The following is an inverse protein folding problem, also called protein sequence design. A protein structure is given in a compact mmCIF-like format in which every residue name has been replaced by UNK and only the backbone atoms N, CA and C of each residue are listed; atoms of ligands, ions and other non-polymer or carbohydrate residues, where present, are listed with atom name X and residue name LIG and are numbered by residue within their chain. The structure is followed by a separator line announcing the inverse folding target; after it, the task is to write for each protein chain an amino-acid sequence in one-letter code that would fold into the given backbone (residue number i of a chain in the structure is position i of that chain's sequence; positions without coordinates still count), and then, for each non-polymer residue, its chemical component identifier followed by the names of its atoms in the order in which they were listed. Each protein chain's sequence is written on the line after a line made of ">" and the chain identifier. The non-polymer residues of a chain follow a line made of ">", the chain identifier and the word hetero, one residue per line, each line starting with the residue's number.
data_IF_210809026041
#
_entry.id   IF_210809026041
#
_cell.length_a   1.000
_cell.length_b   1.000
_cell.length_c   1.000
_cell.angle_alpha   90.00
_cell.angle_beta   90.00
_cell.angle_gamma   90.00
#
_symmetry.space_group_name_H-M   'P 1'
#
loop_
_entity.id
_entity.type
_entity.pdbx_description
1 polymer ?
#
# COMPACT_ATOMS: atom_id res chain seq x y z
N UNK A 1 -58.98 31.00 5.33
CA UNK A 1 -57.70 30.72 4.46
C UNK A 1 -57.22 29.84 4.80
N UNK A 2 -56.66 28.76 4.43
CA UNK A 2 -55.81 27.65 4.58
C UNK A 2 -54.98 27.10 3.29
N UNK A 3 -53.38 27.55 3.79
CA UNK A 3 -52.39 27.81 3.11
C UNK A 3 -51.44 26.92 3.05
N UNK A 4 -51.54 25.35 2.23
CA UNK A 4 -51.00 23.97 2.17
C UNK A 4 -49.48 24.64 1.50
N UNK A 5 -48.81 24.56 2.58
CA UNK A 5 -47.67 24.47 2.35
C UNK A 5 -46.70 23.61 1.79
N UNK A 6 -45.98 22.91 0.75
CA UNK A 6 -45.43 22.14 0.06
C UNK A 6 -44.30 22.37 0.04
N UNK A 7 -43.20 21.56 1.20
CA UNK A 7 -42.46 21.57 1.22
C UNK A 7 -41.14 20.76 0.20
N UNK A 8 -40.42 21.07 -0.57
CA UNK A 8 -39.71 20.39 -1.41
C UNK A 8 -38.50 19.77 -0.86
N UNK A 9 -38.36 18.29 -0.64
CA UNK A 9 -37.21 17.32 -0.45
C UNK A 9 -36.32 17.58 -1.65
N UNK A 10 -35.05 18.16 -0.80
CA UNK A 10 -33.62 18.36 -1.79
C UNK A 10 -32.94 17.56 -1.44
N UNK A 11 -33.24 16.08 -2.42
CA UNK A 11 -32.42 15.28 -2.75
C UNK A 11 -31.02 15.74 -3.54
N UNK A 12 -30.18 15.73 -2.22
CA UNK A 12 -28.62 15.56 -2.55
C UNK A 12 -27.92 14.50 -3.35
N UNK A 13 -27.38 14.22 -4.25
CA UNK A 13 -26.56 13.30 -5.01
C UNK A 13 -25.56 13.23 -4.25
N UNK A 14 -25.26 11.89 -3.66
CA UNK A 14 -24.44 11.54 -2.80
C UNK A 14 -23.24 11.10 -3.83
N UNK A 15 -22.13 11.97 -4.30
CA UNK A 15 -21.01 11.62 -5.20
C UNK A 15 -20.33 10.60 -4.29
N UNK A 16 -19.97 9.17 -4.66
CA UNK A 16 -19.04 8.29 -3.80
C UNK A 16 -17.43 8.75 -5.20
N UNK A 17 -16.66 9.33 -4.19
CA UNK A 17 -15.14 9.19 -4.60
C UNK A 17 -15.23 7.69 -4.77
N UNK A 18 -14.44 7.28 -6.08
CA UNK A 18 -14.01 6.18 -6.70
C UNK A 18 -12.69 6.07 -6.33
N UNK A 19 -12.01 5.39 -5.39
CA UNK A 19 -10.50 5.66 -5.47
C UNK A 19 -10.04 4.72 -6.41
N UNK A 20 -9.61 5.01 -7.49
CA UNK A 20 -9.11 4.15 -8.45
C UNK A 20 -7.42 3.50 -7.58
N UNK A 21 -7.58 2.38 -8.55
CA UNK A 21 -6.26 1.87 -7.58
C UNK A 21 -5.14 1.90 -8.47
N UNK A 22 -4.18 2.51 -8.02
CA UNK A 22 -2.96 3.11 -8.23
C UNK A 22 -1.87 1.82 -8.47
N UNK A 23 -1.29 1.09 -9.63
CA UNK A 23 -0.71 -0.08 -9.79
C UNK A 23 0.57 1.06 -10.31
N UNK A 24 2.15 0.29 -9.50
CA UNK A 24 3.24 0.56 -10.03
C UNK A 24 4.11 -1.10 -10.33
N UNK A 25 4.99 -0.59 -11.36
CA UNK A 25 5.47 -1.55 -12.17
C UNK A 25 7.18 -1.36 -11.24
N UNK A 26 7.98 -2.34 -11.48
CA UNK A 26 9.72 -2.54 -10.71
C UNK A 26 10.01 -3.33 -10.54
N UNK A 27 11.92 -3.17 -10.53
CA UNK A 27 12.79 -4.55 -10.49
C UNK A 27 12.27 -5.13 -8.83
N UNK A 28 12.42 -5.94 -8.66
CA UNK A 28 12.16 -6.15 -7.09
C UNK A 28 13.06 -7.56 -6.94
N UNK A 29 13.24 -7.33 -5.41
CA UNK A 29 14.92 -8.01 -5.44
C UNK A 29 14.52 -8.76 -4.23
N UNK A 30 15.10 -9.53 -3.61
CA UNK A 30 14.62 -10.72 -2.45
C UNK A 30 16.04 -10.43 -1.31
N UNK A 31 16.02 -9.94 -0.11
CA UNK A 31 17.21 -9.72 1.22
C UNK A 31 16.74 -10.25 2.14
N UNK A 32 17.33 -10.56 2.82
CA UNK A 32 16.99 -10.83 4.69
C UNK A 32 17.73 -9.71 5.50
N UNK A 33 16.41 -9.03 6.08
CA UNK A 33 16.92 -7.78 6.89
C UNK A 33 16.84 -8.39 8.98
N UNK A 34 17.35 -9.74 8.75
CA UNK A 34 17.07 -10.33 10.15
C UNK A 34 16.59 -10.01 11.07
N UNK A 35 16.22 -8.85 11.46
CA UNK A 35 14.67 -8.45 12.32
C UNK A 35 14.17 -7.10 11.78
N UNK A 36 12.72 -7.13 11.91
CA UNK A 36 11.90 -5.71 11.66
C UNK A 36 12.72 -4.52 12.29
N UNK A 37 13.33 -4.63 13.43
CA UNK A 37 13.38 -3.24 14.22
C UNK A 37 15.12 -2.94 13.52
N UNK A 38 15.67 -3.99 12.65
CA UNK A 38 17.13 -3.39 11.79
C UNK A 38 16.36 -2.44 10.58
N UNK A 39 15.57 -2.52 10.39
CA UNK A 39 14.99 -2.12 8.93
C UNK A 39 14.27 -0.37 9.34
N UNK A 40 14.41 0.54 8.58
CA UNK A 40 14.64 1.98 8.52
C UNK A 40 13.29 2.20 9.37
N UNK A 41 12.08 1.68 9.30
CA UNK A 41 10.77 1.72 10.35
C UNK A 41 11.38 1.99 11.30
N UNK A 42 11.99 0.97 11.99
CA UNK A 42 12.86 1.22 13.19
C UNK A 42 11.15 1.02 13.98
N UNK A 43 10.61 -0.55 14.07
CA UNK A 43 9.86 -0.83 14.95
C UNK A 43 10.31 -1.74 16.24
N UNK A 44 9.58 -0.85 17.53
CA UNK A 44 10.17 -1.14 18.42
C UNK A 44 9.88 -2.73 18.92
N UNK A 45 8.55 -3.17 18.19
CA UNK A 45 8.33 -5.15 18.49
C UNK A 45 7.98 -5.75 16.64
N UNK A 46 8.02 -6.58 17.19
CA UNK A 46 7.83 -7.89 15.99
C UNK A 46 6.23 -7.77 15.72
N UNK A 47 6.09 -7.04 14.37
CA UNK A 47 4.52 -7.30 14.02
C UNK A 47 3.76 -8.45 13.86
N UNK A 48 4.83 -9.45 13.84
CA UNK A 48 4.38 -10.60 13.47
C UNK A 48 4.32 -11.31 11.81
N UNK A 49 4.82 -10.30 10.83
CA UNK A 49 5.05 -10.53 9.40
C UNK A 49 5.83 -11.84 8.78
N UNK A 50 6.75 -12.46 9.88
CA UNK A 50 7.19 -13.53 9.25
C UNK A 50 8.19 -13.22 8.29
N UNK A 51 8.84 -13.90 7.04
CA UNK A 51 9.08 -13.29 5.74
C UNK A 51 8.48 -12.52 4.95
N UNK A 52 7.27 -11.92 4.93
CA UNK A 52 5.94 -10.91 4.08
C UNK A 52 6.51 -9.78 4.47
N UNK A 53 7.59 -9.62 4.23
CA UNK A 53 7.72 -7.95 4.49
C UNK A 53 8.69 -7.29 3.14
N UNK A 54 8.46 -6.16 2.67
CA UNK A 54 9.49 -5.35 1.59
C UNK A 54 10.16 -4.21 2.45
N UNK A 55 10.69 -3.76 1.54
CA UNK A 55 11.78 -2.21 1.60
C UNK A 55 11.10 -1.32 0.30
N UNK A 56 10.69 -0.03 0.27
CA UNK A 56 10.68 1.16 -0.70
C UNK A 56 11.99 1.48 -1.21
N UNK A 57 12.21 1.92 -2.87
CA UNK A 57 13.00 2.35 -2.95
C UNK A 57 12.51 4.24 -2.17
N UNK A 58 13.32 4.93 -2.53
CA UNK A 58 13.45 6.52 -1.80
C UNK A 58 12.28 7.40 -2.11
N UNK A 59 12.11 7.02 -3.39
CA UNK A 59 10.90 7.78 -4.18
C UNK A 59 9.46 7.38 -3.09
N UNK A 60 9.16 6.54 -2.79
CA UNK A 60 7.85 5.88 -2.80
C UNK A 60 8.38 5.70 -1.05
N UNK A 61 9.37 5.29 -0.38
CA UNK A 61 9.60 5.36 1.34
C UNK A 61 8.53 6.74 1.16
N UNK A 62 8.49 7.95 0.94
CA UNK A 62 8.09 9.32 1.33
C UNK A 62 8.50 9.82 3.20
N UNK A 63 10.13 9.64 3.28
CA UNK A 63 9.97 10.21 4.68
C UNK A 63 9.33 9.24 5.81
N UNK A 64 9.31 8.11 5.41
CA UNK A 64 8.58 7.49 6.67
C UNK A 64 7.26 7.01 6.36
N UNK A 65 6.21 7.81 5.83
CA UNK A 65 4.75 7.60 5.84
C UNK A 65 4.43 6.54 5.31
N UNK A 66 4.94 5.96 4.57
CA UNK A 66 4.74 4.34 4.46
C UNK A 66 5.29 3.66 5.24
N UNK A 67 5.98 3.72 6.61
CA UNK A 67 6.02 2.45 7.74
C UNK A 67 4.36 2.27 7.76
N UNK A 68 4.81 1.08 7.87
CA UNK A 68 3.71 0.08 8.17
C UNK A 68 2.77 -0.06 7.55
N UNK A 69 2.66 0.28 6.45
CA UNK A 69 1.31 0.03 5.05
C UNK A 69 1.46 -1.39 4.67
N UNK A 70 0.63 -2.23 4.14
CA UNK A 70 0.58 -3.19 3.29
C UNK A 70 0.91 -2.47 1.79
N UNK A 71 1.65 -3.56 1.11
CA UNK A 71 1.39 -3.19 -0.01
C UNK A 71 1.07 -4.98 -0.78
N UNK A 72 0.04 -5.01 -1.55
CA UNK A 72 -0.15 -6.21 -2.86
C UNK A 72 0.87 -6.01 -3.47
N UNK A 73 1.68 -6.92 -4.24
CA UNK A 73 2.70 -7.09 -5.04
C UNK A 73 1.71 -8.54 -5.51
N UNK A 74 2.22 -8.54 -7.04
CA UNK A 74 1.87 -9.55 -7.88
C UNK A 74 3.40 -9.78 -8.96
N UNK A 75 3.66 -11.48 -9.34
CA UNK A 75 5.39 -11.30 -10.30
C UNK A 75 3.84 -11.08 -11.61
N UNK A 76 4.86 -9.58 -12.42
CA UNK A 76 4.44 -9.75 -13.84
C UNK A 76 5.52 -9.93 -15.04
N UNK A 77 6.00 -10.76 -14.52
CA UNK A 77 8.06 -11.29 -15.36
C UNK A 77 7.51 -12.73 -15.64
N UNK A 78 8.06 -12.78 -17.10
CA UNK A 78 7.64 -13.53 -17.41
C UNK A 78 8.87 -15.39 -17.37
N UNK A 79 9.47 -14.82 -16.26
CA UNK A 79 10.13 -15.64 -15.59
C UNK A 79 9.03 -16.59 -14.65
N UNK A 80 8.37 -16.27 -13.87
CA UNK A 80 7.62 -16.65 -13.15
C UNK A 80 6.32 -17.58 -13.37
N UNK A 81 6.16 -18.78 -12.61
CA UNK A 81 5.72 -19.56 -13.14
C UNK A 81 3.90 -18.83 -12.62
N UNK A 82 3.83 -18.26 -12.23
CA UNK A 82 2.31 -17.52 -12.07
C UNK A 82 2.37 -16.03 -11.93
N UNK A 83 1.63 -15.45 -12.71
CA UNK A 83 1.68 -14.14 -12.94
C UNK A 83 0.16 -13.52 -12.05
N UNK A 84 -0.61 -14.39 -11.81
CA UNK A 84 -2.02 -13.74 -11.02
C UNK A 84 -2.43 -13.76 -9.73
N UNK A 85 -0.92 -14.95 -9.08
CA UNK A 85 -1.37 -14.65 -7.62
C UNK A 85 -0.77 -13.03 -7.02
N UNK A 86 -1.39 -12.74 -5.62
CA UNK A 86 -0.56 -12.17 -5.02
C UNK A 86 -0.61 -12.08 -3.87
N UNK A 87 0.59 -10.86 -3.06
CA UNK A 87 0.95 -11.35 -1.58
C UNK A 87 0.82 -9.97 -1.05
N UNK A 88 0.69 -10.27 0.27
CA UNK A 88 0.68 -8.54 1.01
C UNK A 88 1.88 -8.83 1.84
N UNK A 89 2.56 -7.68 1.69
CA UNK A 89 3.88 -7.63 2.11
C UNK A 89 4.07 -6.26 2.86
N UNK A 90 4.58 -6.46 4.17
CA UNK A 90 4.60 -5.01 4.97
C UNK A 90 5.89 -4.31 4.87
N UNK A 91 5.39 -3.31 4.61
CA UNK A 91 6.33 -1.86 4.90
C UNK A 91 7.33 -1.75 5.91
N UNK A 92 8.60 -2.32 5.76
CA UNK A 92 9.77 -2.14 7.08
C UNK A 92 10.90 -1.48 7.11
N UNK A 93 11.26 -1.24 5.85
CA UNK A 93 12.59 -0.85 5.80
C UNK A 93 12.49 0.13 4.13
N UNK A 94 13.38 0.89 4.20
CA UNK A 94 14.11 1.54 2.54
C UNK A 94 15.12 0.83 2.38
N UNK A 95 14.78 0.61 0.77
CA UNK A 95 16.08 0.61 -0.20
C UNK A 95 17.01 1.61 -0.44
N UNK A 96 17.95 2.25 -0.31
CA UNK A 96 18.16 4.17 -0.71
C UNK A 96 18.85 3.57 -2.88
N UNK A 97 19.62 2.18 -2.71
CA UNK A 97 20.17 1.70 -3.67
C UNK A 97 19.23 1.60 -4.70
N UNK A 98 17.71 0.84 -4.42
CA UNK A 98 16.29 0.64 -5.33
C UNK A 98 16.43 1.56 -6.12
N UNK A 99 16.11 1.37 -7.72
CA UNK A 99 15.66 2.53 -8.55
C UNK A 99 14.22 1.81 -8.50
N UNK A 100 13.52 2.99 -9.31
CA UNK A 100 12.06 2.92 -9.92
C UNK A 100 12.38 1.82 -11.21
#
# INVERSE_FOLDING_TARGET
>A
MMFRQVWPLVIMPAMALAGGDTYYTGDATSYTLGQVSAGNCNFMYDPGVGDNYAALNSEQWDSTHNCGRCAEVSCDDARCSDTTSTQIVYIVDRCPECKQ
#
